data_IF_739670226399
#
_entry.id   IF_739670226399
#
_cell.length_a   1.000
_cell.length_b   1.000
_cell.length_c   1.000
_cell.angle_alpha   90.00
_cell.angle_beta   90.00
_cell.angle_gamma   90.00
#
_symmetry.space_group_name_H-M   'P 1'
#
loop_
_entity.id
_entity.type
_entity.pdbx_description
1 polymer ?
#
# COMPACT_ATOMS: atom_id res chain seq x y z
N UNK A 1 -15.83 -0.83 30.91
CA UNK A 1 -14.59 -0.84 30.45
C UNK A 1 -14.18 -2.19 29.60
N UNK A 2 -14.86 -3.44 30.32
CA UNK A 2 -14.70 -4.79 29.78
C UNK A 2 -15.45 -4.80 28.34
N UNK A 3 -16.55 -4.61 28.04
CA UNK A 3 -16.93 -4.61 27.03
C UNK A 3 -16.30 -3.52 25.72
N UNK A 4 -16.17 -2.77 25.95
CA UNK A 4 -15.34 -1.79 25.04
C UNK A 4 -13.93 -2.36 24.68
N UNK A 5 -13.45 -3.05 25.65
CA UNK A 5 -11.83 -3.52 25.53
C UNK A 5 -11.81 -4.83 24.66
N UNK A 6 -13.43 -6.00 25.00
CA UNK A 6 -13.50 -6.64 23.98
C UNK A 6 -14.35 -6.43 22.66
N UNK A 7 -14.45 -5.64 22.29
CA UNK A 7 -15.51 -4.95 21.17
C UNK A 7 -14.55 -4.27 20.34
N UNK A 8 -13.51 -3.73 21.15
CA UNK A 8 -12.43 -2.25 20.12
C UNK A 8 -11.46 -3.34 18.87
N UNK A 9 -11.04 -4.30 19.01
CA UNK A 9 -9.90 -4.53 17.97
C UNK A 9 -10.32 -6.70 18.49
N UNK A 10 -11.92 -6.90 16.98
CA UNK A 10 -12.67 -7.63 17.12
C UNK A 10 -11.79 -8.62 16.15
N UNK A 11 -11.17 -8.67 15.77
CA UNK A 11 -10.18 -9.49 14.06
C UNK A 11 -8.67 -8.35 14.33
N UNK A 12 -7.82 -9.26 13.25
CA UNK A 12 -6.75 -9.04 13.23
C UNK A 12 -6.87 -7.88 12.20
N UNK A 13 -5.65 -6.78 11.73
CA UNK A 13 -5.31 -5.54 10.96
C UNK A 13 -5.10 -4.57 11.82
N UNK A 14 -4.25 -3.61 10.66
CA UNK A 14 -3.93 -2.43 11.40
C UNK A 14 -5.71 -1.85 12.17
N UNK A 15 -4.63 -0.50 12.63
CA UNK A 15 -5.99 0.57 13.16
C UNK A 15 -7.53 0.10 12.19
N UNK A 16 -8.25 0.72 12.62
CA UNK A 16 -9.54 1.09 11.42
C UNK A 16 -9.58 3.06 10.76
N UNK A 17 -9.07 3.66 11.53
CA UNK A 17 -8.91 4.81 11.12
C UNK A 17 -7.89 5.13 10.16
N UNK A 18 -8.50 6.45 8.94
CA UNK A 18 -6.83 6.97 8.68
C UNK A 18 -5.95 7.17 9.47
N UNK A 19 -5.10 6.50 10.45
CA UNK A 19 -3.82 6.70 10.92
C UNK A 19 -3.19 6.45 9.74
N UNK A 20 -1.17 6.19 10.40
CA UNK A 20 -0.52 6.03 9.84
C UNK A 20 -0.56 4.97 8.94
N UNK A 21 -0.85 3.94 9.67
CA UNK A 21 -0.84 2.72 8.85
C UNK A 21 -1.75 2.85 7.38
N UNK A 22 -2.68 3.22 7.20
CA UNK A 22 -3.96 3.32 6.59
C UNK A 22 -3.55 4.57 5.08
N UNK A 23 -2.98 5.44 5.93
CA UNK A 23 -2.71 6.48 5.02
C UNK A 23 -1.04 6.00 4.06
N UNK A 24 -0.49 5.52 5.18
CA UNK A 24 0.45 4.99 4.21
C UNK A 24 0.38 4.03 3.53
N UNK A 25 -0.18 2.93 3.47
CA UNK A 25 -1.00 1.72 2.16
C UNK A 25 -1.53 2.52 1.67
N UNK A 26 -2.31 3.57 1.57
CA UNK A 26 -2.67 4.13 0.38
C UNK A 26 -2.11 5.12 -0.30
N UNK A 27 -0.49 5.08 0.44
CA UNK A 27 0.47 6.48 -0.26
C UNK A 27 1.25 5.32 -1.35
N UNK A 28 1.54 4.21 -0.63
CA UNK A 28 2.38 3.26 -1.56
C UNK A 28 1.31 2.66 -3.02
N UNK A 29 0.64 2.60 -2.63
CA UNK A 29 -0.51 2.42 -3.82
C UNK A 29 -0.56 3.56 -4.67
N UNK A 30 -0.82 5.38 -4.53
CA UNK A 30 0.02 6.26 -5.06
C UNK A 30 1.35 6.45 -5.62
N UNK A 31 2.44 6.50 -4.97
CA UNK A 31 3.22 6.23 -5.84
C UNK A 31 3.49 5.30 -6.48
N UNK A 32 2.77 4.41 -6.89
CA UNK A 32 2.87 3.38 -7.48
C UNK A 32 4.34 2.06 -7.41
N UNK A 33 4.18 2.11 -5.81
CA UNK A 33 4.96 0.94 -4.98
C UNK A 33 4.23 -0.34 -4.79
N UNK A 34 2.79 0.03 -4.02
CA UNK A 34 1.60 -1.35 -4.17
C UNK A 34 0.94 -1.46 -5.18
N UNK A 35 0.17 -2.51 -5.36
CA UNK A 35 -0.67 -3.26 -5.79
C UNK A 35 -1.72 -2.32 -6.02
N UNK A 36 -2.98 -2.00 -6.70
CA UNK A 36 -3.88 -1.40 -6.55
C UNK A 36 -4.86 -1.91 -5.66
N UNK A 37 -5.36 -1.61 -4.53
CA UNK A 37 -6.31 -2.34 -3.50
C UNK A 37 -5.64 -2.85 -2.30
N UNK A 38 -4.20 -2.60 -1.68
CA UNK A 38 -3.12 -3.03 -0.87
C UNK A 38 -3.95 -2.16 -0.30
N UNK A 39 -4.13 -0.96 -0.05
CA UNK A 39 -4.55 -0.15 1.14
C UNK A 39 -6.07 -0.26 1.62
N UNK A 40 -6.88 -0.44 1.25
CA UNK A 40 -8.32 -0.61 0.86
C UNK A 40 -8.78 -2.58 1.07
N UNK A 41 -8.22 -3.30 0.71
CA UNK A 41 -8.51 -4.48 1.08
C UNK A 41 -8.50 -5.06 2.50
N UNK A 42 -9.71 -5.05 3.03
CA UNK A 42 -9.40 -5.89 4.64
C UNK A 42 -8.34 -6.96 4.78
N UNK A 43 -8.07 -6.95 5.80
CA UNK A 43 -7.02 -8.09 5.85
C UNK A 43 -7.60 -9.56 6.42
N UNK A 44 -8.81 -9.56 6.39
CA UNK A 44 -9.71 -10.67 6.54
C UNK A 44 -10.32 -10.88 5.37
N UNK A 45 -10.30 -10.11 4.47
CA UNK A 45 -10.90 -10.55 3.34
C UNK A 45 -10.21 -11.08 2.65
N UNK A 46 -10.87 -12.25 2.07
CA UNK A 46 -10.63 -13.69 0.94
C UNK A 46 -9.89 -12.76 -0.28
N UNK A 47 -10.50 -11.80 -0.87
CA UNK A 47 -9.47 -11.11 -1.92
C UNK A 47 -8.02 -10.09 -1.66
N UNK A 48 -7.69 -10.25 -0.11
CA UNK A 48 -6.32 -10.48 0.49
C UNK A 48 -5.25 -11.09 -0.39
N UNK A 49 -5.83 -12.26 -0.50
CA UNK A 49 -4.83 -13.69 -0.65
C UNK A 49 -4.24 -13.14 -2.06
N UNK A 50 -5.51 -12.93 -3.25
CA UNK A 50 -4.72 -12.22 -5.02
C UNK A 50 -4.10 -11.77 -4.57
N UNK A 51 -3.75 -10.42 -3.96
CA UNK A 51 -2.88 -9.21 -3.64
C UNK A 51 -1.43 -9.75 -3.70
N UNK A 52 -1.46 -10.77 -2.34
CA UNK A 52 -0.37 -11.35 -1.99
C UNK A 52 0.01 -12.46 -3.56
N UNK A 53 -0.35 -13.27 -4.29
CA UNK A 53 0.17 -13.84 -4.86
C UNK A 53 -0.06 -13.26 -6.84
N UNK A 54 -0.23 -11.66 -6.43
CA UNK A 54 -0.41 -11.25 -7.44
C UNK A 54 1.06 -10.20 -7.09
N UNK A 55 1.35 -10.18 -6.25
CA UNK A 55 2.41 -9.60 -5.70
C UNK A 55 4.05 -10.03 -6.06
N UNK A 56 3.65 -10.95 -5.60
CA UNK A 56 4.63 -12.35 -5.91
C UNK A 56 4.98 -12.49 -7.66
N UNK A 57 4.25 -12.97 -7.81
CA UNK A 57 4.22 -12.95 -9.61
C UNK A 57 5.05 -11.22 -10.36
N UNK A 58 4.64 -10.67 -9.61
CA UNK A 58 4.93 -9.31 -10.21
C UNK A 58 6.37 -8.81 -9.88
N UNK A 59 7.07 -9.26 -8.48
CA UNK A 59 8.23 -8.73 -8.56
C UNK A 59 8.99 -9.73 -9.52
N UNK A 60 8.77 -10.58 -9.53
CA UNK A 60 9.43 -11.77 -10.76
C UNK A 60 9.44 -11.08 -11.75
N UNK A 61 8.92 -11.13 -12.50
CA UNK A 61 8.37 -9.68 -13.73
C UNK A 61 9.31 -8.76 -13.83
N UNK A 62 9.39 -7.68 -12.56
CA UNK A 62 10.22 -6.70 -12.40
C UNK A 62 11.48 -7.08 -12.45
N UNK A 63 12.21 -7.95 -11.62
CA UNK A 63 13.42 -8.63 -11.74
C UNK A 63 13.99 -9.32 -13.39
N UNK A 64 12.59 -9.67 -14.02
CA UNK A 64 12.79 -10.15 -16.09
C UNK A 64 13.47 -8.87 -16.48
N UNK A 65 12.42 -8.07 -15.77
CA UNK A 65 12.21 -6.58 -17.30
C UNK A 65 13.70 -6.13 -16.59
N UNK A 66 14.40 -5.91 -15.12
CA UNK A 66 15.28 -5.91 -15.27
C UNK A 66 16.96 -6.45 -15.71
N UNK A 67 17.04 -7.41 -14.81
CA UNK A 67 18.08 -8.83 -15.45
C UNK A 67 18.28 -8.91 -16.69
N UNK A 68 17.28 -9.11 -17.18
CA UNK A 68 17.18 -9.57 -18.91
C UNK A 68 16.93 -8.64 -19.85
N UNK A 69 16.08 -7.58 -20.06
CA UNK A 69 15.58 -6.53 -20.73
C UNK A 69 16.33 -5.31 -20.46
N UNK A 70 17.46 -5.45 -19.45
CA UNK A 70 18.07 -4.06 -18.87
C UNK A 70 17.05 -2.76 -19.18
N UNK A 71 15.85 -3.18 -18.38
CA UNK A 71 14.87 -2.04 -18.18
C UNK A 71 15.35 -1.33 -16.92
N UNK A 72 15.78 -0.47 -16.92
CA UNK A 72 15.94 0.41 -15.60
C UNK A 72 14.89 1.34 -14.92
N UNK A 73 13.73 1.10 -15.68
CA UNK A 73 12.52 1.99 -14.79
C UNK A 73 11.26 1.67 -14.34
N UNK A 74 11.84 0.07 -13.85
CA UNK A 74 11.41 -0.84 -12.61
C UNK A 74 12.18 -0.69 -11.69
N UNK A 75 13.33 0.28 -11.25
CA UNK A 75 13.54 0.37 -10.61
C UNK A 75 12.84 1.63 -9.30
N UNK A 76 12.75 1.10 -7.64
CA UNK A 76 11.90 1.97 -6.99
C UNK A 76 12.47 3.49 -7.15
N UNK A 77 13.62 3.88 -7.56
CA UNK A 77 13.57 5.35 -7.91
C UNK A 77 13.53 6.04 -9.17
N UNK A 78 12.99 5.08 -10.06
CA UNK A 78 12.13 5.17 -11.41
C UNK A 78 10.49 5.73 -11.25
N UNK A 79 9.93 4.88 -10.20
CA UNK A 79 9.30 4.67 -9.93
C UNK A 79 8.81 5.84 -9.26
N UNK A 80 9.63 5.94 -7.49
CA UNK A 80 9.10 6.57 -6.45
C UNK A 80 10.08 7.90 -6.87
N UNK A 81 9.44 8.61 -8.23
CA UNK A 81 9.88 9.95 -8.69
C UNK A 81 9.77 10.89 -8.06
N UNK A 82 9.59 12.38 -8.53
CA UNK A 82 9.02 13.64 -7.47
C UNK A 82 7.60 13.66 -8.30
N UNK A 83 7.22 13.31 -8.93
CA UNK A 83 5.74 13.54 -9.65
C UNK A 83 4.76 12.38 -8.69
N UNK A 84 5.28 11.10 -8.55
CA UNK A 84 4.82 9.82 -8.05
C UNK A 84 4.59 10.38 -6.30
N UNK A 85 5.26 11.37 -5.82
CA UNK A 85 5.46 11.77 -4.49
C UNK A 85 4.63 13.07 -4.59
N UNK A 86 4.70 13.74 -5.26
CA UNK A 86 3.46 14.76 -5.49
C UNK A 86 2.34 14.70 -5.64
N UNK A 87 1.58 13.35 -6.30
CA UNK A 87 0.88 12.33 -6.79
C UNK A 87 0.47 12.14 -5.14
N UNK A 88 1.32 11.33 -4.58
CA UNK A 88 0.88 10.70 -3.49
C UNK A 88 0.36 12.12 -1.94
N UNK A 89 1.36 13.24 -1.98
CA UNK A 89 0.88 14.12 -1.17
C UNK A 89 -0.74 14.71 -1.57
N UNK A 90 -1.15 14.69 -2.48
CA UNK A 90 -2.50 15.15 -2.94
C UNK A 90 -3.29 14.05 -2.52
N UNK A 91 -3.16 13.17 -2.63
CA UNK A 91 -4.15 12.25 -2.21
C UNK A 91 -3.77 11.93 -0.55
N UNK A 92 -2.97 12.24 0.67
CA UNK A 92 -2.76 12.48 1.70
C UNK A 92 -3.53 13.68 2.31
N UNK A 93 -3.63 14.83 1.09
CA UNK A 93 -4.47 15.75 1.72
C UNK A 93 -5.83 15.76 1.57
N UNK A 94 -6.18 14.68 0.51
CA UNK A 94 -7.45 14.28 -0.13
C UNK A 94 -8.32 13.43 1.13
N UNK A 95 -7.44 12.36 1.95
CA UNK A 95 -7.85 11.50 2.53
C UNK A 95 -8.04 12.25 4.26
N UNK A 96 -7.57 13.08 4.18
CA UNK A 96 -7.35 13.68 5.93
C UNK A 96 -6.52 13.17 6.54
N UNK A 97 -5.05 12.17 6.07
CA UNK A 97 -4.05 11.39 6.12
C UNK A 97 -3.35 11.98 7.56
N UNK A 98 -2.65 10.69 8.04
CA UNK A 98 -1.84 11.13 9.49
C UNK A 98 -0.88 12.18 9.26
N UNK A 99 -0.22 13.06 10.29
CA UNK A 99 0.48 13.97 10.20
C UNK A 99 2.31 13.07 10.19
N UNK A 100 1.94 11.98 9.95
CA UNK A 100 3.33 11.58 10.37
C UNK A 100 3.69 11.02 8.75
N UNK A 101 2.77 10.73 8.10
CA UNK A 101 2.76 10.43 6.34
C UNK A 101 2.96 11.61 5.18
#
# INVERSE_FOLDING_TARGET
SEQVERSACPTCGSCSGMFTANSMNCLLEAIGLALPGNGTTLATHKDRKQLYVEAGARIVDLCREYYQKDNQDVLPRAIANKTAFMNSMVVDIAMGGSSNT
#
